data_IF_664132073849
#
_entry.id   IF_664132073849
#
_cell.length_a   1.000
_cell.length_b   1.000
_cell.length_c   1.000
_cell.angle_alpha   90.00
_cell.angle_beta   90.00
_cell.angle_gamma   90.00
#
_symmetry.space_group_name_H-M   'P 1'
#
loop_
_entity.id
_entity.type
_entity.pdbx_description
1 polymer ?
#
# COMPACT_ATOMS: atom_id res chain seq x y z
N UNK A 1 -52.97 39.31 -34.52
CA UNK A 1 -51.62 38.76 -34.58
C UNK A 1 -50.46 39.63 -33.02
N UNK A 2 -51.08 40.24 -33.30
CA UNK A 2 -50.19 40.95 -31.85
C UNK A 2 -50.45 40.55 -30.46
N UNK A 3 -51.26 40.11 -29.94
CA UNK A 3 -51.42 39.40 -28.37
C UNK A 3 -51.21 38.21 -28.66
N UNK A 4 -51.11 37.52 -29.80
CA UNK A 4 -50.49 36.07 -29.88
C UNK A 4 -49.00 36.35 -29.78
N UNK A 5 -48.28 37.02 -30.25
CA UNK A 5 -46.52 37.30 -30.12
C UNK A 5 -46.51 38.45 -28.87
N UNK A 6 -47.38 38.40 -28.12
CA UNK A 6 -47.18 39.09 -26.70
C UNK A 6 -47.30 37.97 -25.58
N UNK A 7 -48.16 37.07 -25.74
CA UNK A 7 -47.90 35.41 -25.12
C UNK A 7 -46.89 34.89 -25.53
N UNK A 8 -46.36 34.53 -26.53
CA UNK A 8 -45.58 33.73 -27.05
C UNK A 8 -44.20 34.35 -26.26
N UNK A 9 -43.96 35.72 -26.07
CA UNK A 9 -42.83 36.06 -25.19
C UNK A 9 -42.67 35.83 -24.06
N UNK A 10 -44.15 35.89 -23.70
CA UNK A 10 -44.05 35.33 -22.06
C UNK A 10 -44.00 34.07 -21.26
N UNK A 11 -44.91 33.56 -22.16
CA UNK A 11 -43.94 31.99 -22.49
C UNK A 11 -42.55 31.69 -22.39
N UNK A 12 -42.13 31.65 -23.10
CA UNK A 12 -40.60 31.96 -23.50
C UNK A 12 -39.83 32.62 -22.69
N UNK A 13 -40.01 33.87 -22.03
CA UNK A 13 -39.70 34.24 -20.98
C UNK A 13 -39.40 33.23 -19.41
N UNK A 14 -40.82 32.86 -19.24
CA UNK A 14 -40.68 31.83 -17.99
C UNK A 14 -40.29 30.58 -18.51
N UNK A 15 -40.19 30.03 -19.50
CA UNK A 15 -39.27 28.87 -19.60
C UNK A 15 -37.63 29.24 -19.88
N UNK A 16 -36.98 30.38 -20.30
CA UNK A 16 -35.82 31.05 -20.00
C UNK A 16 -35.37 30.79 -18.45
N UNK A 17 -36.42 31.62 -17.75
CA UNK A 17 -35.94 31.77 -16.08
C UNK A 17 -36.05 30.13 -15.59
N UNK A 18 -36.91 29.25 -15.96
CA UNK A 18 -37.31 27.92 -15.35
C UNK A 18 -35.55 27.14 -15.96
N UNK A 19 -35.09 26.79 -16.46
CA UNK A 19 -34.01 26.48 -17.02
C UNK A 19 -32.96 27.01 -16.48
N UNK A 20 -32.71 28.71 -16.04
CA UNK A 20 -32.03 29.08 -15.47
C UNK A 20 -31.55 28.84 -14.12
N UNK A 21 -32.84 28.45 -13.36
CA UNK A 21 -33.14 27.56 -12.15
C UNK A 21 -32.73 26.51 -11.87
N UNK A 22 -33.08 25.68 -13.21
CA UNK A 22 -32.72 24.08 -12.80
C UNK A 22 -31.26 24.04 -13.22
N UNK A 23 -30.73 24.73 -13.85
CA UNK A 23 -29.14 25.15 -14.64
C UNK A 23 -28.46 25.16 -12.94
N UNK A 24 -28.57 26.03 -12.02
CA UNK A 24 -28.29 26.60 -10.46
C UNK A 24 -28.04 25.52 -9.85
N UNK A 25 -29.95 25.26 -9.98
CA UNK A 25 -29.91 24.01 -8.73
C UNK A 25 -28.63 22.66 -9.01
N UNK A 26 -28.33 22.29 -10.02
CA UNK A 26 -27.46 21.11 -10.63
C UNK A 26 -25.95 21.30 -10.32
N UNK A 27 -25.74 23.12 -10.82
CA UNK A 27 -24.60 23.24 -10.58
C UNK A 27 -24.05 23.25 -8.26
N UNK A 28 -25.32 23.83 -8.01
CA UNK A 28 -25.36 23.48 -6.35
C UNK A 28 -25.25 22.15 -5.66
N UNK A 29 -25.91 21.05 -6.40
CA UNK A 29 -26.02 19.78 -5.78
C UNK A 29 -24.57 19.22 -6.26
N UNK A 30 -23.88 19.55 -7.45
CA UNK A 30 -22.42 19.50 -7.92
C UNK A 30 -21.47 19.93 -6.68
N UNK A 31 -21.35 20.66 -6.68
CA UNK A 31 -20.59 21.96 -5.65
C UNK A 31 -20.57 21.15 -4.03
N UNK A 32 -21.91 20.67 -3.45
CA UNK A 32 -22.18 20.00 -2.29
C UNK A 32 -21.41 18.33 -2.29
N UNK A 33 -21.88 17.98 -3.31
CA UNK A 33 -21.14 16.59 -3.53
C UNK A 33 -19.98 16.42 -3.65
N UNK A 34 -18.78 17.52 -4.60
CA UNK A 34 -17.94 17.48 -4.69
C UNK A 34 -17.20 18.14 -2.91
N UNK A 35 -17.69 18.87 -2.27
CA UNK A 35 -17.79 19.25 -0.73
C UNK A 35 -17.60 17.92 0.09
N UNK A 36 -18.65 17.44 0.07
CA UNK A 36 -18.22 16.04 0.54
C UNK A 36 -17.48 15.23 0.09
N UNK A 37 -17.14 14.84 -1.18
CA UNK A 37 -15.89 13.80 -1.02
C UNK A 37 -14.85 14.46 -0.70
N UNK A 38 -14.61 15.72 -0.74
CA UNK A 38 -13.26 16.74 -0.15
C UNK A 38 -13.01 16.39 1.08
N UNK A 39 -14.02 16.83 1.83
CA UNK A 39 -14.42 16.33 3.27
C UNK A 39 -13.78 14.40 3.71
N UNK A 40 -14.76 14.11 3.44
CA UNK A 40 -14.11 12.31 3.53
C UNK A 40 -12.47 11.87 3.38
N UNK A 41 -12.21 12.61 2.09
CA UNK A 41 -10.51 12.49 1.80
C UNK A 41 -9.35 12.87 2.92
N UNK A 42 -10.55 14.44 3.57
CA UNK A 42 -9.31 14.77 4.76
C UNK A 42 -9.39 14.09 5.71
N UNK A 43 -10.70 13.42 6.07
CA UNK A 43 -10.27 12.70 7.04
C UNK A 43 -9.95 11.37 7.21
N UNK A 44 -9.35 10.86 5.86
CA UNK A 44 -8.89 9.85 6.00
C UNK A 44 -7.25 9.89 5.67
N UNK A 45 -6.92 11.29 4.99
CA UNK A 45 -5.36 11.49 5.38
C UNK A 45 -5.15 11.91 6.66
N UNK A 46 -6.20 12.67 7.61
CA UNK A 46 -5.54 12.75 9.00
C UNK A 46 -5.86 11.45 9.63
N UNK A 47 -5.99 10.26 9.61
CA UNK A 47 -6.01 9.33 10.29
C UNK A 47 -4.84 8.54 9.53
N UNK A 48 -4.59 8.44 8.45
CA UNK A 48 -3.48 7.91 8.50
C UNK A 48 -2.32 8.78 8.91
N UNK A 49 -2.13 9.63 8.37
CA UNK A 49 -1.28 10.77 9.18
C UNK A 49 -0.77 11.00 11.23
N UNK A 50 -2.11 10.55 11.55
CA UNK A 50 -2.10 10.28 13.45
C UNK A 50 -1.22 8.74 13.48
N UNK A 51 -1.30 7.82 12.76
CA UNK A 51 -1.07 6.33 12.81
C UNK A 51 0.58 6.56 12.10
N UNK A 52 0.65 6.99 11.39
CA UNK A 52 2.36 7.27 11.07
C UNK A 52 3.03 8.21 12.22
N UNK A 53 2.34 8.89 12.66
CA UNK A 53 2.96 9.63 13.83
C UNK A 53 3.39 8.73 14.90
N UNK A 54 2.67 8.01 15.06
CA UNK A 54 2.51 6.80 16.48
C UNK A 54 3.78 6.23 16.11
N UNK A 55 3.75 5.24 14.76
CA UNK A 55 4.76 4.32 14.40
C UNK A 55 6.22 4.96 14.41
N UNK A 56 6.33 6.20 14.24
CA UNK A 56 7.49 6.94 14.22
C UNK A 56 7.96 6.80 15.70
N UNK A 57 7.27 7.90 16.51
CA UNK A 57 7.65 7.80 17.75
C UNK A 57 7.92 6.39 18.95
N UNK A 58 7.21 5.07 18.20
CA UNK A 58 7.35 3.83 19.13
C UNK A 58 9.21 3.34 18.09
N UNK A 59 8.93 3.47 16.84
CA UNK A 59 10.43 3.19 16.04
C UNK A 59 11.41 4.29 16.80
N UNK A 60 11.27 5.15 16.74
CA UNK A 60 12.45 6.36 18.03
C UNK A 60 12.56 5.51 19.32
N UNK A 61 12.20 5.72 20.05
CA UNK A 61 12.72 5.68 21.37
C UNK A 61 12.48 4.09 21.72
N UNK A 62 12.02 3.15 21.05
CA UNK A 62 11.48 1.64 21.36
C UNK A 62 12.55 0.82 20.15
N UNK A 63 12.51 1.39 18.94
CA UNK A 63 13.83 0.47 18.38
C UNK A 63 14.85 -0.37 18.59
N UNK A 64 15.53 -0.09 19.74
CA UNK A 64 16.67 -0.98 21.14
C UNK A 64 15.65 -1.98 21.30
N UNK A 65 14.69 -2.26 21.60
CA UNK A 65 13.88 -3.15 22.18
C UNK A 65 13.01 -4.38 20.87
N UNK A 66 12.71 -4.19 20.14
CA UNK A 66 12.28 -4.07 18.67
C UNK A 66 13.04 -4.93 17.48
N UNK A 67 13.90 -4.08 17.48
CA UNK A 67 15.14 -4.77 16.34
C UNK A 67 16.24 -5.16 17.31
N UNK A 68 16.83 -6.29 16.08
CA UNK A 68 17.93 -7.11 16.62
C UNK A 68 19.40 -6.14 16.56
N UNK A 69 19.91 -6.35 17.12
CA UNK A 69 21.25 -5.33 16.94
C UNK A 69 22.22 -6.39 16.29
N UNK A 70 23.60 -5.70 15.39
CA UNK A 70 24.50 -6.27 14.58
C UNK A 70 25.06 -7.11 15.82
N UNK A 71 25.18 -6.93 16.71
CA UNK A 71 26.24 -7.94 17.76
C UNK A 71 25.35 -9.12 17.87
N UNK A 72 23.77 -9.30 17.99
CA UNK A 72 22.82 -10.46 18.17
C UNK A 72 23.03 -11.55 16.86
N UNK A 73 23.44 -10.71 15.87
CA UNK A 73 23.14 -11.23 14.41
C UNK A 73 24.68 -12.01 14.35
N UNK A 74 25.70 -11.38 14.37
CA UNK A 74 26.98 -11.63 14.51
C UNK A 74 27.24 -12.99 15.90
N UNK A 75 26.62 -12.75 16.88
CA UNK A 75 26.49 -13.75 17.64
C UNK A 75 25.67 -15.45 17.11
N UNK A 76 24.88 -15.09 16.73
CA UNK A 76 24.31 -16.41 15.93
C UNK A 76 24.75 -16.92 14.76
N UNK A 77 25.67 -16.27 13.69
CA UNK A 77 26.50 -16.61 12.74
C UNK A 77 27.57 -17.66 13.94
N UNK A 78 28.50 -16.69 14.69
CA UNK A 78 29.22 -17.81 15.73
C UNK A 78 28.76 -18.84 15.92
N UNK A 79 27.49 -19.18 16.54
CA UNK A 79 26.70 -20.06 16.73
C UNK A 79 26.99 -21.10 16.05
N UNK A 80 26.52 -21.19 14.82
CA UNK A 80 26.38 -21.57 13.28
C UNK A 80 27.93 -22.46 13.07
N UNK A 81 28.56 -21.66 13.29
CA UNK A 81 29.93 -22.26 12.82
C UNK A 81 30.59 -23.09 13.92
N UNK A 82 30.83 -22.50 15.12
CA UNK A 82 31.51 -22.93 16.11
C UNK A 82 31.01 -24.11 17.07
N UNK A 83 29.57 -23.96 16.70
CA UNK A 83 28.80 -25.24 17.76
C UNK A 83 28.56 -26.36 17.29
N UNK A 84 29.09 -27.56 17.93
CA UNK A 84 28.67 -28.80 17.74
C UNK A 84 27.22 -28.87 17.42
N UNK A 85 26.37 -28.15 18.05
CA UNK A 85 25.32 -28.72 18.34
C UNK A 85 23.99 -28.12 16.86
N UNK A 86 24.87 -27.52 16.08
CA UNK A 86 24.19 -26.57 14.77
C UNK A 86 24.29 -27.61 14.11
N UNK A 87 22.90 -27.69 13.33
CA UNK A 87 22.66 -28.83 12.24
C UNK A 87 22.93 -27.92 11.42
N UNK A 88 23.09 -28.82 9.92
CA UNK A 88 23.80 -28.32 8.50
C UNK A 88 22.08 -27.91 8.16
N UNK A 89 21.98 -27.00 7.34
CA UNK A 89 20.51 -26.61 6.58
C UNK A 89 19.19 -26.07 6.91
N UNK A 90 19.92 -25.68 8.51
CA UNK A 90 18.26 -25.44 9.65
C UNK A 90 18.36 -23.75 9.40
N UNK A 91 17.83 -22.76 9.76
CA UNK A 91 17.54 -21.75 10.17
C UNK A 91 17.60 -21.28 11.30
N UNK A 92 18.68 -20.27 11.69
CA UNK A 92 18.71 -20.27 13.34
C UNK A 92 18.76 -18.54 13.49
N UNK A 93 18.09 -18.84 14.72
CA UNK A 93 18.03 -17.37 15.03
C UNK A 93 17.94 -17.39 16.85
N UNK A 94 18.72 -16.04 17.15
CA UNK A 94 19.17 -15.66 18.91
C UNK A 94 19.79 -17.26 19.43
N UNK A 95 20.55 -18.06 18.76
CA UNK A 95 21.53 -19.02 18.99
C UNK A 95 20.63 -20.37 19.37
N UNK A 96 19.66 -19.94 18.60
CA UNK A 96 18.54 -21.42 18.45
C UNK A 96 17.91 -21.79 17.15
N UNK A 97 17.21 -23.05 16.78
CA UNK A 97 16.37 -23.43 15.92
C UNK A 97 15.15 -22.31 15.54
N UNK A 98 15.29 -21.78 14.18
CA UNK A 98 14.00 -21.33 14.20
C UNK A 98 13.28 -21.57 12.95
N UNK A 99 12.28 -21.42 12.89
CA UNK A 99 10.52 -21.58 11.76
C UNK A 99 11.31 -20.26 10.40
N UNK A 100 11.15 -20.57 9.72
CA UNK A 100 10.89 -19.32 8.42
C UNK A 100 9.70 -19.42 8.09
N UNK A 101 9.80 -17.60 8.20
CA UNK A 101 8.15 -17.46 8.06
C UNK A 101 8.12 -16.31 6.70
N UNK A 102 7.22 -16.63 5.75
CA UNK A 102 7.55 -15.82 4.13
C UNK A 102 5.92 -15.24 4.83
N UNK A 103 6.14 -14.14 4.50
CA UNK A 103 5.00 -12.93 5.10
C UNK A 103 4.22 -13.44 3.59
N UNK A 104 2.63 -13.77 4.46
CA UNK A 104 1.53 -13.82 2.58
C UNK A 104 1.90 -15.17 2.03
N UNK A 105 2.61 -15.91 2.01
CA UNK A 105 2.88 -17.07 1.72
C UNK A 105 2.19 -18.24 2.37
N UNK A 106 1.50 -19.17 2.26
CA UNK A 106 1.03 -20.21 3.20
C UNK A 106 1.72 -22.05 2.91
N UNK A 107 2.58 -21.76 1.98
CA UNK A 107 3.02 -22.65 1.32
C UNK A 107 4.65 -22.68 0.99
N UNK A 108 5.62 -23.14 1.93
CA UNK A 108 7.14 -22.80 1.65
C UNK A 108 7.74 -23.55 0.68
N UNK A 109 7.39 -25.07 0.04
CA UNK A 109 7.93 -25.73 -0.75
C UNK A 109 7.38 -24.55 -2.07
N UNK A 110 5.89 -24.18 -2.32
CA UNK A 110 6.15 -23.88 -3.22
C UNK A 110 6.90 -22.25 -3.39
N UNK A 111 7.38 -21.49 -2.10
CA UNK A 111 7.89 -20.28 -2.59
C UNK A 111 9.42 -20.60 -2.52
N UNK A 112 9.62 -21.55 -2.13
CA UNK A 112 10.80 -21.89 -2.29
C UNK A 112 11.17 -22.60 -4.12
N UNK A 113 10.48 -23.49 -4.67
CA UNK A 113 10.29 -23.51 -6.29
C UNK A 113 10.15 -22.20 -7.34
N UNK A 114 9.18 -21.07 -6.78
CA UNK A 114 9.11 -20.18 -7.20
C UNK A 114 10.62 -19.11 -6.97
N UNK A 115 10.71 -19.26 -6.08
CA UNK A 115 12.09 -18.57 -5.64
C UNK A 115 13.45 -18.97 -6.96
N UNK A 116 13.43 -20.33 -6.45
CA UNK A 116 14.65 -20.98 -7.36
C UNK A 116 14.61 -20.69 -9.21
N UNK A 117 13.21 -20.76 -9.73
CA UNK A 117 12.64 -20.58 -11.13
C UNK A 117 13.03 -19.55 -11.23
N UNK A 118 12.84 -18.41 -11.05
CA UNK A 118 13.09 -16.84 -10.92
C UNK A 118 14.44 -16.77 -10.94
N UNK A 119 15.52 -17.67 -10.29
CA UNK A 119 16.66 -17.39 -9.35
C UNK A 119 17.82 -17.72 -11.02
N UNK A 120 17.15 -19.10 -11.46
CA UNK A 120 17.56 -19.39 -12.88
C UNK A 120 17.26 -18.51 -14.09
N UNK A 121 16.34 -18.05 -14.16
CA UNK A 121 15.59 -17.33 -15.06
C UNK A 121 16.53 -16.09 -15.08
N UNK A 122 16.76 -15.20 -13.78
CA UNK A 122 17.58 -14.53 -13.76
C UNK A 122 18.90 -14.22 -14.55
N UNK A 123 19.38 -15.23 -14.19
CA UNK A 123 20.82 -15.97 -13.83
C UNK A 123 21.18 -16.01 -16.12
N UNK A 124 20.18 -16.94 -16.22
CA UNK A 124 19.87 -17.50 -17.69
C UNK A 124 19.95 -16.04 -18.78
N UNK A 125 18.80 -14.92 -18.50
CA UNK A 125 18.60 -13.76 -18.98
C UNK A 125 20.32 -12.86 -18.97
N UNK A 126 20.57 -12.68 -17.73
CA UNK A 126 21.69 -11.60 -17.49
C UNK A 126 22.85 -12.18 -17.47
N UNK A 127 23.36 -13.22 -17.57
CA UNK A 127 24.43 -13.76 -17.24
C UNK A 127 25.11 -14.93 -18.40
N UNK A 128 25.37 -14.35 -19.50
CA UNK A 128 24.97 -14.97 -20.96
C UNK A 128 26.71 -16.06 -20.88
N UNK A 129 27.37 -15.93 -19.69
CA UNK A 129 28.49 -16.59 -20.38
C UNK A 129 29.16 -17.65 -19.23
N UNK A 130 28.12 -17.94 -18.27
CA UNK A 130 27.92 -19.12 -17.05
C UNK A 130 27.23 -20.16 -17.28
N UNK A 131 27.85 -20.92 -17.71
CA UNK A 131 27.50 -22.41 -17.84
C UNK A 131 27.26 -23.41 -16.41
N UNK A 132 26.18 -23.73 -15.85
CA UNK A 132 26.33 -23.96 -14.92
C UNK A 132 26.51 -26.01 -14.62
N UNK A 133 27.44 -26.11 -14.11
CA UNK A 133 27.60 -27.81 -14.29
C UNK A 133 26.60 -29.04 -13.78
#
# INVERSE_FOLDING_TARGET
AEILDEVEKQVNFQRIDFEKEKAKETARRSIESQKASNQARDSEKRMRSTSDALANLITENFSWMIAKSSDQGAQTSMYCICSPEAETSLYYKDCAKGEVKIKGKQNLDEAQEQLWNLSLKFVQDNCKNYCFI
#
